data_IF_062885518062
#
_entry.id   IF_062885518062
#
_cell.length_a   1.000
_cell.length_b   1.000
_cell.length_c   1.000
_cell.angle_alpha   90.00
_cell.angle_beta   90.00
_cell.angle_gamma   90.00
#
_symmetry.space_group_name_H-M   'P 1'
#
loop_
_entity.id
_entity.type
_entity.pdbx_description
1 polymer ?
#
# COMPACT_ATOMS: atom_id res chain seq x y z
N UNK A 1 -22.51 25.28 10.60
CA UNK A 1 -22.93 23.78 10.84
C UNK A 1 -21.44 23.42 10.73
N UNK A 2 -21.57 22.74 12.37
CA UNK A 2 -20.49 22.18 12.91
C UNK A 2 -20.37 20.97 12.19
N UNK A 3 -18.89 21.13 11.19
CA UNK A 3 -18.88 19.81 10.51
C UNK A 3 -17.84 18.81 11.78
N UNK A 4 -18.75 18.48 12.15
CA UNK A 4 -18.19 17.20 13.41
C UNK A 4 -17.47 16.09 13.22
N UNK A 5 -16.63 15.62 13.32
CA UNK A 5 -16.24 14.14 13.31
C UNK A 5 -17.31 13.12 13.12
N UNK A 6 -17.89 12.29 12.35
CA UNK A 6 -19.00 11.17 12.45
C UNK A 6 -18.45 10.51 13.83
N UNK A 7 -19.10 10.23 14.84
CA UNK A 7 -19.20 9.43 16.05
C UNK A 7 -18.09 8.33 15.70
N UNK A 8 -18.44 7.34 14.89
CA UNK A 8 -18.14 6.16 13.77
C UNK A 8 -16.59 6.42 13.81
N UNK A 9 -16.50 7.51 13.33
CA UNK A 9 -14.80 7.76 13.16
C UNK A 9 -13.92 8.18 13.90
N UNK A 10 -14.58 8.90 15.17
CA UNK A 10 -13.91 8.94 16.51
C UNK A 10 -13.54 7.96 17.12
N UNK A 11 -14.05 6.84 17.12
CA UNK A 11 -13.92 5.71 17.87
C UNK A 11 -12.84 4.77 17.10
N UNK A 12 -13.18 4.92 15.39
CA UNK A 12 -12.04 4.21 14.76
C UNK A 12 -10.57 4.78 14.72
N UNK A 13 -10.64 5.77 14.60
CA UNK A 13 -9.23 6.75 14.75
C UNK A 13 -9.05 7.36 15.44
N UNK A 14 -9.25 6.75 16.99
CA UNK A 14 -9.09 7.74 18.29
C UNK A 14 -7.88 8.10 18.50
N UNK A 15 -7.54 9.47 18.69
CA UNK A 15 -6.37 10.17 18.98
C UNK A 15 -6.04 10.82 17.67
N UNK A 16 -6.36 10.59 16.70
CA UNK A 16 -5.83 11.02 15.47
C UNK A 16 -6.31 12.15 15.04
N UNK A 17 -5.50 13.39 14.89
CA UNK A 17 -6.14 14.95 14.31
C UNK A 17 -6.29 14.68 12.98
N UNK A 18 -7.49 15.17 12.61
CA UNK A 18 -8.22 15.41 11.24
C UNK A 18 -7.48 16.54 10.39
N UNK A 19 -6.73 15.96 9.44
CA UNK A 19 -5.81 17.24 8.69
C UNK A 19 -6.85 17.08 7.37
N UNK A 20 -6.73 18.63 6.77
CA UNK A 20 -7.37 18.88 5.16
C UNK A 20 -6.62 18.29 4.33
N UNK A 21 -7.41 18.05 3.27
CA UNK A 21 -6.92 16.71 1.85
C UNK A 21 -5.91 18.24 1.29
N UNK A 22 -5.99 19.10 1.39
CA UNK A 22 -5.13 20.31 0.84
C UNK A 22 -3.59 19.95 1.27
N UNK A 23 -3.48 19.71 2.71
CA UNK A 23 -1.91 19.48 3.04
C UNK A 23 -0.75 19.01 1.98
N UNK A 24 -0.02 19.53 2.48
CA UNK A 24 1.08 18.80 1.34
C UNK A 24 1.86 18.01 1.97
N UNK A 25 1.85 16.36 2.04
CA UNK A 25 2.59 15.53 2.26
C UNK A 25 4.39 15.31 2.01
N UNK A 26 5.10 15.22 3.00
CA UNK A 26 6.50 14.82 2.82
C UNK A 26 6.91 13.91 1.87
N UNK A 27 7.60 13.44 0.82
CA UNK A 27 8.31 14.28 0.22
C UNK A 27 7.54 15.16 -1.15
N UNK A 28 6.38 15.31 -1.01
CA UNK A 28 5.62 15.64 -2.55
C UNK A 28 6.15 17.51 -2.68
N UNK A 29 6.76 17.78 -3.69
CA UNK A 29 6.61 19.10 -4.09
C UNK A 29 5.60 19.96 -3.90
N UNK A 30 5.79 21.18 -3.40
CA UNK A 30 4.98 22.18 -2.64
C UNK A 30 3.65 22.30 -4.28
N UNK A 31 2.87 22.69 -3.69
CA UNK A 31 1.52 22.30 -4.67
C UNK A 31 1.41 24.03 -5.43
N UNK A 32 2.60 24.73 -5.35
CA UNK A 32 2.56 26.03 -6.12
C UNK A 32 2.40 25.92 -7.20
N UNK A 33 3.27 25.15 -7.63
CA UNK A 33 3.78 24.58 -9.17
C UNK A 33 2.75 23.86 -9.95
N UNK A 34 1.65 23.28 -9.67
CA UNK A 34 0.67 22.28 -10.39
C UNK A 34 0.07 23.08 -11.75
N UNK A 35 0.13 22.18 -12.71
CA UNK A 35 -0.79 22.56 -13.68
C UNK A 35 -1.98 22.04 -13.53
N UNK A 36 -3.43 23.11 -14.38
CA UNK A 36 -4.12 22.66 -14.05
C UNK A 36 -4.82 20.81 -14.66
N UNK A 37 -3.82 20.18 -14.90
CA UNK A 37 -3.71 18.91 -15.49
C UNK A 37 -3.21 17.69 -14.91
N UNK A 38 -2.34 18.54 -13.47
CA UNK A 38 -1.72 17.13 -12.74
C UNK A 38 -2.95 16.73 -11.38
N UNK A 39 -2.23 15.71 -11.46
CA UNK A 39 -3.08 14.61 -9.99
C UNK A 39 -2.10 14.42 -9.17
N UNK A 40 -1.90 14.41 -7.76
CA UNK A 40 -1.53 14.09 -6.86
C UNK A 40 -1.71 12.55 -6.65
N UNK A 41 -1.01 11.43 -6.70
CA UNK A 41 -1.10 10.39 -6.59
C UNK A 41 -0.64 10.09 -5.25
N UNK A 42 -1.51 9.46 -3.89
CA UNK A 42 -1.19 8.84 -2.62
C UNK A 42 -2.06 7.75 -2.20
N UNK A 43 -1.48 7.21 -1.22
CA UNK A 43 -2.05 5.76 -0.59
C UNK A 43 -3.00 6.42 0.55
N UNK A 44 -3.96 5.46 0.64
CA UNK A 44 -5.16 5.62 1.64
C UNK A 44 -4.85 4.06 2.71
N UNK A 45 -4.85 4.32 3.71
CA UNK A 45 -4.74 3.06 4.25
C UNK A 45 -5.10 3.18 5.90
N UNK A 46 -5.77 1.96 6.31
CA UNK A 46 -7.12 1.63 6.82
C UNK A 46 -8.22 2.88 6.39
N UNK A 47 -8.55 2.30 5.55
CA UNK A 47 -9.69 3.43 5.05
C UNK A 47 -11.04 3.03 5.44
N UNK A 48 -12.10 3.72 5.38
CA UNK A 48 -13.55 3.43 5.86
C UNK A 48 -13.98 4.45 4.64
N UNK A 49 -15.47 4.34 4.22
CA UNK A 49 -16.25 4.72 2.85
C UNK A 49 -17.46 5.35 4.24
N UNK A 50 -18.06 6.48 4.56
CA UNK A 50 -18.90 7.16 5.07
C UNK A 50 -20.36 7.53 4.03
N UNK A 51 -21.41 7.57 4.32
CA UNK A 51 -22.47 8.44 3.50
C UNK A 51 -23.52 8.75 4.83
N UNK A 52 -24.04 9.85 4.70
CA UNK A 52 -24.77 9.89 5.92
C UNK A 52 -24.89 9.41 7.53
N UNK A 53 -23.56 9.77 8.26
CA UNK A 53 -23.19 8.69 9.17
C UNK A 53 -23.35 7.05 9.29
N UNK A 54 -23.45 6.66 8.13
CA UNK A 54 -23.55 5.10 7.77
C UNK A 54 -22.10 4.69 6.74
N UNK A 55 -21.77 3.32 7.65
CA UNK A 55 -20.64 2.74 6.30
C UNK A 55 -21.29 2.44 5.30
N UNK A 56 -21.04 2.53 4.19
CA UNK A 56 -21.51 2.24 2.65
C UNK A 56 -20.40 1.58 1.87
N UNK A 57 -20.60 0.82 1.33
CA UNK A 57 -19.81 -0.24 0.30
C UNK A 57 -19.86 -0.25 -0.98
N UNK A 58 -19.05 0.52 -1.97
CA UNK A 58 -18.49 1.11 -3.61
C UNK A 58 -18.82 -0.60 -4.37
N UNK A 59 -19.70 -0.99 -4.30
CA UNK A 59 -19.39 -2.00 -4.90
C UNK A 59 -20.13 -1.48 -6.44
N UNK A 60 -19.16 -1.91 -7.63
CA UNK A 60 -18.86 -1.52 -8.96
C UNK A 60 -19.97 -1.48 -9.93
N UNK A 61 -21.45 -2.12 -9.32
CA UNK A 61 -22.26 -2.26 -10.31
C UNK A 61 -23.37 -1.17 -9.75
N UNK A 62 -23.09 -0.26 -8.29
CA UNK A 62 -23.73 1.05 -8.01
C UNK A 62 -23.45 1.90 -8.00
N UNK A 63 -22.21 2.04 -8.55
CA UNK A 63 -21.44 3.01 -9.08
C UNK A 63 -21.77 4.04 -9.83
N UNK A 64 -22.93 5.40 -9.45
CA UNK A 64 -22.73 6.23 -10.41
C UNK A 64 -22.07 7.58 -9.62
N UNK A 65 -22.67 9.04 -10.44
CA UNK A 65 -21.55 10.04 -10.10
C UNK A 65 -22.81 10.36 -8.97
N UNK A 66 -23.97 10.18 -9.11
CA UNK A 66 -24.89 10.50 -7.88
C UNK A 66 -25.11 10.06 -6.54
N UNK A 67 -23.92 8.32 -6.84
CA UNK A 67 -24.31 7.37 -5.69
C UNK A 67 -23.20 8.27 -4.61
N UNK A 68 -21.73 8.75 -5.41
CA UNK A 68 -20.96 9.59 -4.80
C UNK A 68 -21.27 10.56 -3.93
N UNK A 69 -22.28 11.34 -3.73
CA UNK A 69 -22.92 12.40 -3.09
C UNK A 69 -22.91 12.16 -2.07
N UNK A 70 -22.07 13.06 -1.46
CA UNK A 70 -22.03 13.06 0.30
C UNK A 70 -21.03 12.05 1.17
N UNK A 71 -20.37 11.12 -0.08
CA UNK A 71 -19.82 9.72 0.43
C UNK A 71 -18.43 11.10 0.67
N UNK A 72 -17.81 10.25 2.07
CA UNK A 72 -16.45 11.01 2.60
C UNK A 72 -15.56 9.55 2.86
N UNK A 73 -14.74 9.73 2.74
CA UNK A 73 -13.51 8.70 2.93
C UNK A 73 -12.63 8.63 3.63
N UNK A 74 -12.75 8.38 4.82
CA UNK A 74 -11.10 8.59 6.19
C UNK A 74 -10.52 7.83 6.04
N UNK A 75 -8.97 7.55 6.43
CA UNK A 75 -8.42 6.91 6.56
C UNK A 75 -6.63 7.74 6.55
N UNK A 76 -5.62 6.76 6.94
CA UNK A 76 -4.30 7.48 6.71
C UNK A 76 -3.55 7.65 5.44
N UNK A 77 -2.85 8.74 5.45
CA UNK A 77 -3.12 9.20 3.37
C UNK A 77 -1.36 8.87 3.67
N UNK A 78 -0.63 9.25 3.18
CA UNK A 78 1.10 8.73 2.26
C UNK A 78 1.27 9.19 1.29
N UNK A 79 1.64 10.33 0.85
CA UNK A 79 2.32 9.73 -0.74
C UNK A 79 2.66 8.95 -1.48
N UNK A 80 2.90 9.10 -2.33
CA UNK A 80 3.16 7.85 -3.54
C UNK A 80 5.09 8.20 -4.35
N UNK A 81 5.03 9.01 -3.74
CA UNK A 81 6.58 9.41 -4.02
C UNK A 81 8.01 9.16 -3.02
N UNK A 82 9.00 9.66 -3.72
CA UNK A 82 10.61 9.36 -3.02
C UNK A 82 10.76 8.22 -3.03
N UNK A 83 11.86 7.81 -1.37
CA UNK A 83 11.95 6.29 -1.64
C UNK A 83 10.96 5.36 -0.74
N UNK A 84 10.46 6.69 0.24
CA UNK A 84 9.51 5.26 1.04
C UNK A 84 8.00 4.98 0.34
N UNK A 85 8.03 5.16 -0.97
CA UNK A 85 6.78 4.78 -1.17
C UNK A 85 6.91 3.43 -1.81
N UNK A 86 8.21 2.80 -1.42
CA UNK A 86 8.35 1.15 -1.76
C UNK A 86 7.57 0.30 -0.56
N UNK A 87 7.81 1.04 0.64
CA UNK A 87 7.25 0.20 2.17
C UNK A 87 5.43 0.28 1.41
N UNK A 88 5.54 1.71 1.35
CA UNK A 88 3.86 1.72 1.11
C UNK A 88 3.44 0.46 -0.08
N UNK A 89 4.21 0.43 -0.92
CA UNK A 89 3.83 -0.30 -2.23
C UNK A 89 3.88 -1.98 -1.60
N UNK A 90 4.99 -2.18 -0.55
CA UNK A 90 5.25 -3.46 0.19
C UNK A 90 3.99 -4.06 0.91
N UNK A 91 2.93 -2.95 1.21
CA UNK A 91 2.45 -3.08 2.27
C UNK A 91 2.78 -3.27 3.70
N UNK A 92 3.95 -2.59 3.97
CA UNK A 92 4.64 -2.36 5.49
C UNK A 92 4.55 -0.84 6.15
N UNK A 93 3.42 -0.41 6.09
CA UNK A 93 2.89 0.77 6.47
C UNK A 93 3.23 0.84 7.90
N UNK A 94 2.59 -0.03 8.99
CA UNK A 94 2.94 -0.01 10.06
C UNK A 94 4.29 0.15 10.69
N UNK A 95 5.29 -0.28 10.17
CA UNK A 95 6.27 0.23 10.47
C UNK A 95 6.99 1.71 10.14
N UNK A 96 7.91 2.52 11.38
CA UNK A 96 8.26 3.29 11.36
C UNK A 96 9.75 3.61 10.14
N UNK A 97 9.72 4.39 9.29
CA UNK A 97 11.64 4.51 8.66
C UNK A 97 11.56 6.51 8.50
N UNK A 98 12.49 6.56 7.71
CA UNK A 98 13.20 7.78 7.83
C UNK A 98 12.08 8.47 6.72
N UNK A 99 11.41 9.82 6.73
CA UNK A 99 10.72 10.33 5.60
C UNK A 99 9.43 9.88 5.63
N UNK A 100 8.69 9.25 6.45
CA UNK A 100 7.59 8.75 6.53
C UNK A 100 6.22 9.74 7.32
N UNK A 101 5.85 10.48 6.24
CA UNK A 101 4.76 11.25 6.58
C UNK A 101 3.63 10.40 6.43
N UNK A 102 2.80 9.66 7.56
CA UNK A 102 1.34 9.88 7.56
C UNK A 102 0.36 10.79 7.95
N UNK A 103 -0.47 11.45 7.94
CA UNK A 103 -1.51 11.77 8.27
C UNK A 103 -2.85 11.02 8.30
N UNK A 104 -3.59 11.46 9.13
CA UNK A 104 -5.38 11.32 9.07
C UNK A 104 -6.32 11.75 8.09
N UNK A 105 -6.95 11.60 7.40
CA UNK A 105 -7.60 12.54 6.48
C UNK A 105 -9.01 12.10 6.31
N UNK A 106 -9.53 13.75 6.27
CA UNK A 106 -11.09 13.08 5.33
C UNK A 106 -10.93 13.63 4.17
N UNK A 107 -10.99 12.27 2.90
CA UNK A 107 -11.51 13.11 1.75
C UNK A 107 -12.73 13.45 1.10
N UNK A 108 -13.43 14.54 0.59
CA UNK A 108 -14.41 14.58 0.40
C UNK A 108 -14.65 14.55 -0.98
N UNK A 109 -16.17 15.29 -1.65
CA UNK A 109 -16.26 15.69 -2.99
C UNK A 109 -15.61 14.46 -4.05
N UNK A 110 -15.75 13.52 -3.26
CA UNK A 110 -15.20 12.03 -4.41
C UNK A 110 -16.13 11.74 -5.60
N UNK A 111 -14.67 11.38 -6.26
CA UNK A 111 -15.72 11.66 -8.04
C UNK A 111 -16.32 10.40 -8.36
N UNK A 112 -15.22 9.36 -8.41
CA UNK A 112 -15.38 8.04 -8.77
C UNK A 112 -14.22 7.22 -8.01
N UNK A 113 -14.36 5.62 -8.10
CA UNK A 113 -13.13 4.57 -8.25
C UNK A 113 -13.30 4.01 -9.24
N UNK A 114 -12.04 3.84 -9.53
CA UNK A 114 -11.28 3.13 -10.46
C UNK A 114 -10.50 1.75 -10.72
N UNK A 115 -10.27 1.41 -11.79
CA UNK A 115 -9.70 -0.22 -11.59
C UNK A 115 -8.55 -0.18 -12.87
N UNK A 116 -7.17 0.11 -12.50
CA UNK A 116 -6.43 0.09 -13.36
C UNK A 116 -4.70 -0.17 -12.50
N UNK A 117 -4.22 -0.35 -13.59
CA UNK A 117 -2.72 -0.66 -13.77
C UNK A 117 -2.16 0.61 -13.90
N UNK A 118 -1.28 1.21 -12.93
CA UNK A 118 -0.77 2.19 -12.91
C UNK A 118 0.88 2.42 -13.27
N UNK A 119 1.62 3.08 -14.01
CA UNK A 119 3.14 3.20 -13.59
C UNK A 119 3.41 4.07 -12.16
N UNK A 120 2.63 4.41 -11.67
CA UNK A 120 2.72 5.16 -10.38
C UNK A 120 2.13 4.06 -9.15
N UNK A 121 2.10 2.69 -9.69
CA UNK A 121 1.72 1.71 -8.46
C UNK A 121 2.78 0.76 -9.16
N UNK A 122 3.45 0.13 -8.54
CA UNK A 122 4.35 -1.36 -8.47
C UNK A 122 4.68 -1.14 -10.63
N UNK A 123 4.81 0.28 -10.94
CA UNK A 123 5.15 0.26 -12.02
C UNK A 123 4.23 -0.06 -13.03
N UNK A 124 2.97 -0.34 -12.65
CA UNK A 124 2.15 -0.85 -13.97
C UNK A 124 2.06 -2.43 -14.02
N UNK A 125 3.05 -2.98 -13.23
CA UNK A 125 2.52 -4.39 -13.52
C UNK A 125 1.62 -5.47 -12.49
N UNK A 126 0.87 -4.10 -11.74
CA UNK A 126 -0.47 -5.27 -11.05
C UNK A 126 -1.37 -3.92 -11.07
N UNK A 127 -2.82 -4.34 -11.01
CA UNK A 127 -3.59 -3.19 -10.73
C UNK A 127 -3.56 -3.11 -9.26
N UNK A 128 -4.73 -1.67 -8.79
CA UNK A 128 -5.14 -1.37 -7.44
C UNK A 128 -6.55 -0.66 -7.62
N UNK A 129 -7.29 -0.40 -7.11
CA UNK A 129 -8.48 0.60 -6.91
C UNK A 129 -7.86 1.98 -6.75
N UNK A 130 -8.19 2.73 -7.30
CA UNK A 130 -8.06 4.32 -7.38
C UNK A 130 -8.91 4.90 -6.61
N UNK A 131 -9.11 5.79 -5.76
CA UNK A 131 -9.81 6.67 -5.50
C UNK A 131 -9.58 7.83 -5.52
N UNK A 132 -10.68 8.85 -6.65
CA UNK A 132 -10.28 10.27 -7.31
C UNK A 132 -11.08 11.20 -6.80
N UNK A 133 -10.80 12.46 -6.31
CA UNK A 133 -11.70 13.55 -5.51
C UNK A 133 -11.36 14.53 -6.41
N UNK A 134 -12.71 15.18 -6.39
CA UNK A 134 -12.70 16.99 -7.49
C UNK A 134 -11.35 17.95 -7.13
N UNK A 135 -10.93 17.73 -5.89
CA UNK A 135 -9.31 18.44 -5.61
C UNK A 135 -8.01 17.98 -6.30
N UNK A 136 -8.52 16.73 -7.42
CA UNK A 136 -7.24 16.54 -8.06
C UNK A 136 -6.14 15.91 -7.73
N UNK A 137 -6.80 15.04 -6.65
CA UNK A 137 -5.84 13.89 -6.08
C UNK A 137 -6.38 12.87 -6.64
N UNK A 138 -5.60 11.38 -6.46
CA UNK A 138 -5.71 10.19 -6.79
C UNK A 138 -5.29 9.41 -5.29
N UNK A 139 -6.06 8.32 -5.26
CA UNK A 139 -5.90 7.44 -3.60
C UNK A 139 -5.95 5.90 -4.20
N UNK A 140 -4.80 5.34 -4.45
CA UNK A 140 -4.14 4.06 -3.91
C UNK A 140 -4.94 3.12 -2.92
N UNK A 141 -5.81 2.51 -3.25
CA UNK A 141 -6.46 2.08 -2.00
C UNK A 141 -5.96 0.51 -1.57
N UNK A 142 -5.22 0.74 -0.10
CA UNK A 142 -4.76 -0.03 0.53
C UNK A 142 -5.22 -0.90 1.13
N UNK A 143 -4.86 -0.82 2.64
CA UNK A 143 -6.11 -1.89 3.11
C UNK A 143 -7.22 -1.64 3.89
N UNK A 144 -8.44 -1.66 3.80
CA UNK A 144 -9.23 -1.36 4.60
C UNK A 144 -9.34 -1.20 6.51
N UNK A 145 -9.93 -0.35 6.90
CA UNK A 145 -10.24 -0.30 8.70
C UNK A 145 -10.17 -1.79 9.06
N UNK A 146 -10.05 -2.56 10.18
CA UNK A 146 -10.61 -3.86 10.19
C UNK A 146 -12.14 -3.86 10.29
N UNK A 147 -12.55 -2.94 11.16
CA UNK A 147 -14.39 -2.55 11.52
C UNK A 147 -14.92 -2.88 9.57
N UNK A 148 -14.38 -1.74 8.86
CA UNK A 148 -15.06 -1.89 7.27
C UNK A 148 -14.52 -3.27 6.79
N UNK A 149 -13.43 -3.73 6.95
CA UNK A 149 -13.43 -4.99 5.77
C UNK A 149 -14.43 -6.23 6.72
N UNK A 150 -14.29 -6.60 8.17
CA UNK A 150 -14.69 -7.45 8.95
C UNK A 150 -16.33 -7.56 7.88
N UNK A 151 -17.28 -6.66 7.32
CA UNK A 151 -18.24 -6.54 7.23
C UNK A 151 -18.93 -6.99 5.81
N UNK A 152 -18.37 -6.03 4.94
CA UNK A 152 -18.88 -6.39 3.59
C UNK A 152 -17.48 -5.83 2.39
N UNK A 153 -16.48 -5.39 3.03
CA UNK A 153 -15.30 -5.16 2.11
C UNK A 153 -15.10 -6.52 1.03
N UNK A 154 -14.94 -7.26 1.30
CA UNK A 154 -14.81 -8.47 0.28
C UNK A 154 -15.86 -9.13 -0.41
N UNK A 155 -16.96 -8.34 -0.73
CA UNK A 155 -18.16 -7.99 -1.39
C UNK A 155 -17.68 -7.32 -2.30
N UNK A 156 -17.38 -5.89 -2.03
CA UNK A 156 -16.68 -4.91 -2.77
C UNK A 156 -15.74 -5.18 -4.08
N UNK A 157 -14.59 -6.31 -3.49
CA UNK A 157 -14.00 -6.78 -4.34
C UNK A 157 -14.41 -7.27 -4.83
N UNK A 158 -15.12 -8.61 -4.94
CA UNK A 158 -15.99 -9.43 -5.85
C UNK A 158 -16.43 -8.53 -7.08
N UNK A 159 -17.02 -7.72 -6.68
CA UNK A 159 -17.72 -6.78 -7.85
C UNK A 159 -16.76 -6.17 -8.55
N UNK A 160 -15.32 -5.90 -8.23
CA UNK A 160 -14.25 -5.55 -8.86
C UNK A 160 -13.49 -6.23 -9.82
N UNK A 161 -13.62 -7.67 -9.14
CA UNK A 161 -13.11 -8.38 -9.87
C UNK A 161 -13.89 -9.49 -10.98
N UNK A 162 -15.17 -9.52 -10.93
CA UNK A 162 -16.09 -9.94 -11.51
C UNK A 162 -16.47 -8.94 -12.74
N UNK A 163 -15.88 -7.88 -13.23
CA UNK A 163 -16.27 -6.95 -14.08
C UNK A 163 -16.42 -7.67 -15.48
N UNK A 164 -17.78 -7.52 -16.19
CA UNK A 164 -17.30 -7.46 -17.98
C UNK A 164 -16.58 -7.65 -18.74
N UNK A 165 -15.86 -8.26 -19.75
CA UNK A 165 -15.27 -8.46 -20.75
C UNK A 165 -15.54 -6.91 -21.38
N UNK A 166 -13.99 -6.03 -21.84
CA UNK A 166 -13.34 -6.32 -21.80
C UNK A 166 -12.24 -5.58 -20.54
N UNK A 167 -12.88 -5.58 -19.61
CA UNK A 167 -12.47 -5.48 -18.44
C UNK A 167 -11.43 -6.03 -17.88
N UNK A 168 -10.44 -5.87 -17.15
CA UNK A 168 -9.17 -7.00 -16.30
C UNK A 168 -10.45 -7.38 -15.32
N UNK A 169 -10.07 -8.83 -15.03
CA UNK A 169 -10.58 -9.63 -13.98
C UNK A 169 -9.47 -10.03 -12.80
N UNK A 170 -8.22 -8.97 -12.33
CA UNK A 170 -7.47 -9.26 -12.03
C UNK A 170 -7.84 -8.79 -10.54
N UNK A 171 -7.71 -9.57 -9.67
CA UNK A 171 -8.29 -8.73 -7.81
C UNK A 171 -6.94 -7.45 -7.71
N UNK A 172 -7.59 -6.82 -7.22
CA UNK A 172 -7.04 -5.31 -6.95
C UNK A 172 -6.81 -4.83 -5.75
N UNK A 173 -6.83 -6.30 -4.97
CA UNK A 173 -6.28 -6.04 -3.33
C UNK A 173 -4.96 -6.04 -3.25
N UNK A 174 -4.27 -5.43 -2.15
CA UNK A 174 -3.28 -4.99 -2.03
C UNK A 174 -2.35 -6.55 -1.57
N UNK A 175 -1.49 -6.46 -2.52
CA UNK A 175 -0.99 -8.04 -2.48
C UNK A 175 0.73 -7.45 -1.23
N UNK A 176 0.24 -8.29 0.22
CA UNK A 176 1.57 -7.83 0.38
C UNK A 176 3.02 -8.36 0.17
N UNK A 177 4.09 -7.76 0.40
CA UNK A 177 5.15 -8.10 -0.07
C UNK A 177 6.11 -9.31 0.69
N UNK A 178 5.86 -10.60 0.65
CA UNK A 178 6.71 -11.19 1.40
C UNK A 178 8.15 -11.24 1.31
N UNK A 179 8.74 -10.58 2.54
CA UNK A 179 10.11 -10.00 2.82
C UNK A 179 11.01 -11.13 2.67
N UNK A 180 10.25 -12.56 2.60
CA UNK A 180 11.48 -13.99 2.46
C UNK A 180 11.80 -14.12 1.38
N UNK A 181 10.94 -14.10 0.45
CA UNK A 181 11.10 -14.19 -1.11
C UNK A 181 11.64 -13.59 -1.89
N UNK A 182 11.70 -13.57 -2.95
CA UNK A 182 12.27 -12.99 -4.01
C UNK A 182 11.69 -11.35 -4.29
N UNK A 183 12.82 -10.74 -4.72
CA UNK A 183 12.45 -8.85 -5.15
C UNK A 183 11.79 -9.29 -6.01
N UNK A 184 10.43 -8.35 -5.87
CA UNK A 184 9.53 -8.55 -7.05
C UNK A 184 10.09 -7.73 -8.02
N UNK A 185 9.37 -7.86 -9.41
CA UNK A 185 10.07 -7.19 -10.29
C UNK A 185 9.64 -5.72 -10.92
N UNK A 186 8.80 -5.38 -10.39
CA UNK A 186 8.16 -4.10 -10.04
C UNK A 186 9.62 -3.02 -9.03
N UNK A 187 10.00 -4.06 -8.30
CA UNK A 187 11.20 -2.93 -7.01
C UNK A 187 12.45 -3.03 -7.82
N UNK A 188 12.78 -3.15 -9.33
CA UNK A 188 13.82 -2.94 -9.79
C UNK A 188 14.21 -1.66 -10.73
N UNK A 189 13.43 -0.64 -9.97
CA UNK A 189 13.65 0.80 -10.28
C UNK A 189 14.42 1.96 -9.63
N UNK A 190 15.42 3.01 -9.83
CA UNK A 190 16.00 3.52 -9.56
C UNK A 190 16.12 3.59 -7.86
N UNK A 191 17.11 3.73 -7.24
CA UNK A 191 16.49 3.28 -5.27
C UNK A 191 16.17 1.61 -4.93
N UNK A 192 15.45 0.92 -5.78
CA UNK A 192 14.94 -0.23 -5.28
C UNK A 192 16.14 -1.22 -4.78
N UNK A 193 16.93 -1.45 -5.51
CA UNK A 193 18.10 -1.93 -4.33
C UNK A 193 18.48 -2.02 -3.19
N UNK A 194 18.57 -0.87 -3.14
CA UNK A 194 19.19 -0.50 -1.63
C UNK A 194 17.86 -0.77 -0.43
N UNK A 195 16.69 0.12 -1.08
CA UNK A 195 15.24 -0.61 0.03
C UNK A 195 15.51 -1.81 -0.20
N UNK A 196 15.52 -2.47 -1.06
CA UNK A 196 15.15 -3.89 -0.82
C UNK A 196 16.03 -4.31 0.47
N UNK A 197 17.27 -4.43 0.45
CA UNK A 197 18.37 -4.79 1.04
C UNK A 197 18.04 -4.13 2.27
N UNK A 198 17.92 -3.04 2.50
CA UNK A 198 17.09 -2.69 3.73
C UNK A 198 15.78 -3.49 4.79
N UNK A 199 14.65 -3.38 3.44
CA UNK A 199 13.84 -3.85 3.89
C UNK A 199 14.14 -5.77 4.09
N UNK A 200 14.67 -6.17 3.90
CA UNK A 200 15.07 -7.58 3.89
C UNK A 200 15.96 -7.92 5.34
N UNK A 201 16.85 -6.78 5.83
CA UNK A 201 17.97 -6.78 6.34
C UNK A 201 17.43 -7.53 7.42
N UNK A 202 16.27 -6.95 8.45
CA UNK A 202 16.11 -7.92 9.69
C UNK A 202 15.92 -8.81 9.46
N UNK A 203 15.19 -10.19 8.72
CA UNK A 203 15.17 -11.18 8.31
C UNK A 203 16.56 -12.13 7.90
N UNK A 204 17.56 -11.51 7.46
CA UNK A 204 19.17 -12.02 6.75
C UNK A 204 19.07 -11.89 8.21
N UNK A 205 19.41 -11.07 9.23
CA UNK A 205 20.19 -10.72 10.50
C UNK A 205 19.41 -12.03 11.40
N UNK A 206 18.05 -12.20 11.59
CA UNK A 206 17.35 -13.24 12.13
C UNK A 206 17.76 -14.42 11.68
N UNK A 207 18.08 -15.01 10.34
CA UNK A 207 18.20 -16.04 9.79
C UNK A 207 19.62 -16.55 10.78
N UNK A 208 20.54 -15.67 10.14
CA UNK A 208 22.08 -15.55 10.65
C UNK A 208 22.40 -15.64 12.26
N UNK A 209 21.50 -15.01 12.85
CA UNK A 209 21.67 -15.23 14.53
C UNK A 209 21.10 -16.88 14.52
N UNK A 210 20.19 -17.03 14.28
CA UNK A 210 19.93 -18.37 14.53
C UNK A 210 20.99 -19.67 13.79
N UNK A 211 21.31 -19.46 13.15
CA UNK A 211 22.69 -20.17 12.23
C UNK A 211 23.75 -20.50 13.32
N UNK A 212 23.62 -19.10 13.87
CA UNK A 212 24.87 -19.13 14.74
C UNK A 212 24.98 -19.51 16.32
N UNK A 213 23.32 -19.47 16.42
CA UNK A 213 23.14 -20.22 17.91
C UNK A 213 23.64 -21.86 17.38
N UNK A 214 22.59 -22.27 16.67
CA UNK A 214 22.62 -23.84 16.19
C UNK A 214 24.26 -24.49 15.95
N UNK A 215 25.05 -23.12 15.43
CA UNK A 215 27.01 -23.81 15.37
C UNK A 215 27.07 -24.06 16.75
N UNK A 216 27.10 -22.94 17.38
CA UNK A 216 27.49 -23.05 18.77
C UNK A 216 27.29 -23.94 19.80
N UNK A 217 25.73 -24.43 19.82
CA UNK A 217 24.93 -25.73 20.52
C UNK A 217 26.32 -27.14 20.12
N UNK A 218 25.92 -26.66 18.95
CA UNK A 218 26.91 -27.97 17.99
C UNK A 218 27.99 -28.32 18.13
N UNK A 219 28.93 -27.24 18.64
CA UNK A 219 29.89 -27.14 18.97
C UNK A 219 30.42 -27.17 20.72
N UNK A 220 29.57 -26.97 21.26
CA UNK A 220 29.66 -27.29 22.68
C UNK A 220 29.13 -28.87 23.02
N UNK A 221 28.30 -29.00 22.43
CA UNK A 221 27.92 -30.85 22.71
C UNK A 221 29.31 -31.71 21.83
N UNK A 222 30.12 -31.80 21.12
CA UNK A 222 31.12 -32.06 20.81
C UNK A 222 32.36 -32.12 21.55
N UNK A 223 32.68 -30.53 22.20
CA UNK A 223 33.24 -30.58 23.41
C UNK A 223 33.37 -31.64 25.00
N UNK A 224 31.47 -31.53 25.13
CA UNK A 224 31.81 -32.69 26.36
C UNK A 224 32.00 -33.88 25.34
N UNK A 225 32.08 -34.65 24.52
CA UNK A 225 32.09 -35.80 23.74
C UNK A 225 33.62 -36.54 24.38
N UNK A 226 34.75 -35.25 24.04
CA UNK A 226 36.10 -35.68 24.01
C UNK A 226 36.73 -35.48 25.17
N UNK A 227 35.91 -35.34 26.38
CA UNK A 227 36.38 -35.12 27.56
C UNK A 227 36.19 -36.36 28.53
N UNK A 228 36.32 -37.46 27.91
CA UNK A 228 36.35 -38.65 28.89
C UNK A 228 37.76 -39.24 29.24
N UNK A 229 38.61 -38.74 29.97
CA UNK A 229 39.46 -39.04 30.93
C UNK A 229 40.54 -38.00 31.12
N UNK A 230 40.39 -36.93 32.22
CA UNK A 230 41.44 -37.21 33.06
C UNK A 230 40.89 -36.43 34.56
N UNK A 231 41.81 -36.96 35.11
CA UNK A 231 42.33 -36.15 36.72
C UNK A 231 41.98 -35.53 37.28
N UNK A 232 41.87 -35.43 39.04
CA UNK A 232 41.52 -34.07 39.50
C UNK A 232 42.07 -32.99 39.41
N UNK A 233 41.62 -31.63 39.92
CA UNK A 233 41.87 -30.03 39.23
C UNK A 233 42.92 -29.78 40.35
N UNK A 234 44.36 -29.06 40.14
CA UNK A 234 44.87 -28.61 41.16
C UNK A 234 44.32 -26.85 41.09
N UNK A 235 44.57 -26.28 42.04
CA UNK A 235 43.78 -24.72 42.04
C UNK A 235 44.89 -23.98 41.87
N UNK A 236 44.97 -22.83 40.73
CA UNK A 236 45.80 -21.68 40.88
C UNK A 236 44.95 -20.46 40.07
N UNK A 237 44.40 -19.35 41.23
CA UNK A 237 45.51 -17.97 40.84
C UNK A 237 43.83 -17.30 39.52
N UNK A 238 43.22 -16.96 40.06
CA UNK A 238 42.71 -15.18 39.81
C UNK A 238 43.39 -14.48 39.31
N UNK A 239 43.21 -13.74 37.86
CA UNK A 239 43.99 -12.47 37.31
C UNK A 239 42.82 -11.47 36.64
N UNK A 240 43.00 -10.18 37.26
CA UNK A 240 41.83 -9.61 36.60
C UNK A 240 42.12 -8.60 35.46
N UNK A 241 41.56 -8.41 34.63
CA UNK A 241 41.04 -7.40 33.47
C UNK A 241 40.33 -6.42 32.99
N UNK A 242 41.06 -5.48 33.06
CA UNK A 242 40.04 -3.87 32.88
C UNK A 242 39.48 -3.99 31.81
N UNK A 243 38.31 -3.04 32.02
CA UNK A 243 37.47 -2.42 30.19
C UNK A 243 37.55 -1.12 30.32
N UNK A 244 38.36 -0.34 29.25
CA UNK A 244 38.04 0.67 28.41
C UNK A 244 37.79 0.16 26.76
N UNK A 245 36.49 0.32 26.48
CA UNK A 245 36.54 1.04 24.92
C UNK A 245 35.15 1.99 24.70
N UNK A 246 36.22 2.94 24.00
CA UNK A 246 35.80 4.33 23.81
C UNK A 246 34.75 4.34 22.31
N UNK A 247 33.86 5.20 22.91
CA UNK A 247 32.61 5.29 21.28
C UNK A 247 33.06 6.53 20.49
N UNK A 248 33.16 6.34 19.04
CA UNK A 248 33.13 7.71 18.40
C UNK A 248 32.17 7.60 17.72
N UNK A 249 31.09 8.58 17.30
CA UNK A 249 30.41 8.74 16.28
C UNK A 249 30.45 9.17 15.02
N UNK A 250 30.06 8.52 13.96
CA UNK A 250 30.20 8.81 12.47
C UNK A 250 29.90 10.02 11.85
N UNK A 251 29.99 10.88 11.14
CA UNK A 251 29.51 11.91 10.35
C UNK A 251 28.73 11.05 8.93
N UNK A 252 27.36 11.47 9.05
CA UNK A 252 26.64 11.52 7.55
C UNK A 252 26.64 12.14 6.86
N UNK A 253 27.01 11.80 5.26
CA UNK A 253 27.28 12.64 4.08
C UNK A 253 25.64 12.73 3.09
N UNK A 254 25.37 13.73 2.77
CA UNK A 254 24.19 14.16 2.38
C UNK A 254 24.71 14.21 1.09
N UNK A 255 24.23 13.28 0.57
CA UNK A 255 24.47 13.46 -1.48
C UNK A 255 22.64 13.82 -1.62
N UNK A 256 23.14 14.93 -2.73
CA UNK A 256 21.95 15.89 -3.07
C UNK A 256 21.50 15.11 -4.34
N UNK A 257 20.06 14.68 -3.87
CA UNK A 257 19.10 14.13 -4.94
C UNK A 257 18.39 14.59 -5.80
N UNK A 258 18.61 15.16 -6.48
CA UNK A 258 17.87 16.28 -7.91
C UNK A 258 15.94 15.22 -7.78
N UNK A 259 15.92 16.74 -7.79
CA UNK A 259 13.81 16.13 -8.08
C UNK A 259 13.96 15.97 -9.87
N UNK A 260 13.62 14.49 -9.96
CA UNK A 260 12.93 14.39 -11.39
C UNK A 260 11.51 15.07 -11.15
N UNK A 261 11.00 15.61 -11.25
CA UNK A 261 9.66 15.73 -12.20
C UNK A 261 9.29 15.45 -13.53
N UNK A 262 8.60 13.69 -13.34
CA UNK A 262 8.26 12.97 -14.24
C UNK A 262 7.26 13.22 -15.01
N UNK A 263 6.99 13.52 -16.24
CA UNK A 263 6.22 14.10 -16.84
C UNK A 263 4.90 13.74 -17.32
N UNK A 264 3.69 14.22 -16.67
CA UNK A 264 2.81 13.46 -16.55
C UNK A 264 1.64 13.90 -17.70
N UNK A 265 2.62 14.16 -18.73
CA UNK A 265 1.24 14.44 -19.89
C UNK A 265 1.09 12.88 -20.57
N UNK A 266 1.66 11.79 -20.48
CA UNK A 266 0.49 10.38 -21.07
C UNK A 266 -0.33 10.45 -20.08
N UNK A 267 -0.41 10.73 -19.28
CA UNK A 267 -1.70 10.81 -18.34
C UNK A 267 -2.51 12.03 -18.90
N UNK A 268 -2.72 11.28 -20.30
CA UNK A 268 -3.87 12.24 -21.19
C UNK A 268 -4.68 12.70 -20.09
N UNK A 269 -5.23 13.92 -19.48
CA UNK A 269 -6.57 14.43 -18.94
C UNK A 269 -7.42 13.88 -19.62
N UNK A 270 -8.22 12.95 -18.56
CA UNK A 270 -9.08 12.27 -19.68
C UNK A 270 -10.08 13.22 -18.79
N UNK A 271 -10.27 14.12 -19.67
CA UNK A 271 -12.24 14.93 -19.16
C UNK A 271 -12.71 13.98 -18.91
N UNK A 272 -13.26 13.95 -17.22
CA UNK A 272 -14.20 13.46 -17.04
C UNK A 272 -15.27 13.98 -17.40
N UNK A 273 -15.33 13.73 -18.91
CA UNK A 273 -16.75 13.78 -19.80
C UNK A 273 -17.27 12.83 -20.03
N UNK A 274 -18.34 11.98 -18.96
CA UNK A 274 -19.56 11.49 -19.13
C UNK A 274 -19.28 10.08 -20.11
N UNK A 275 -17.48 9.47 -19.90
CA UNK A 275 -17.84 8.07 -20.57
C UNK A 275 -18.24 6.59 -19.89
N UNK A 276 -19.19 6.84 -18.78
CA UNK A 276 -20.21 6.09 -17.60
C UNK A 276 -21.50 6.73 -18.36
N UNK A 277 -21.94 7.51 -19.27
CA UNK A 277 -23.59 7.40 -19.33
C UNK A 277 -24.34 7.07 -20.58
N UNK A 278 -23.02 7.10 -21.74
CA UNK A 278 -23.41 6.47 -22.85
C UNK A 278 -23.14 5.08 -23.41
N UNK A 279 -22.37 4.47 -22.61
CA UNK A 279 -21.64 2.70 -23.33
C UNK A 279 -21.41 1.75 -22.51
N UNK A 280 -22.54 1.87 -21.21
CA UNK A 280 -23.30 0.98 -20.88
C UNK A 280 -24.51 0.57 -22.11
N UNK A 281 -24.86 -0.71 -22.55
CA UNK A 281 -25.87 -1.46 -22.72
C UNK A 281 -26.63 -1.44 -21.92
N UNK A 282 -28.02 -0.18 -22.12
CA UNK A 282 -29.02 -0.05 -20.89
C UNK A 282 -29.65 -1.87 -20.86
N UNK A 283 -29.54 -2.32 -19.48
CA UNK A 283 -30.02 -3.31 -18.82
C UNK A 283 -31.71 -2.92 -18.78
N UNK A 284 -32.26 -4.03 -19.28
CA UNK A 284 -33.78 -3.59 -19.63
C UNK A 284 -34.94 -3.55 -18.22
N UNK A 285 -35.12 -2.28 -17.54
CA UNK A 285 -35.54 -2.72 -15.96
C UNK A 285 -36.62 -3.36 -16.42
N UNK A 286 -36.98 -4.10 -16.89
CA UNK A 286 -38.53 -5.00 -16.84
C UNK A 286 -37.90 -6.36 -16.10
N UNK A 287 -37.02 -6.53 -15.68
CA UNK A 287 -36.83 -7.79 -15.41
C UNK A 287 -36.46 -7.92 -14.18
N UNK A 288 -36.18 -7.06 -13.04
CA UNK A 288 -36.43 -6.92 -11.58
C UNK A 288 -37.92 -6.87 -11.07
N UNK A 289 -38.86 -8.26 -11.01
CA UNK A 289 -39.54 -8.30 -10.53
C UNK A 289 -39.73 -8.86 -8.77
N UNK A 290 -39.72 -8.60 -7.74
CA UNK A 290 -40.02 -8.71 -6.57
C UNK A 290 -39.19 -9.21 -5.68
N UNK A 291 -38.48 -7.95 -4.86
CA UNK A 291 -37.90 -8.06 -3.80
C UNK A 291 -39.05 -7.99 -2.66
N UNK A 292 -38.79 -9.27 -1.38
CA UNK A 292 -39.46 -10.05 -0.93
C UNK A 292 -39.31 -9.96 0.94
N UNK A 293 -39.37 -8.35 0.98
CA UNK A 293 -38.90 -7.83 2.22
C UNK A 293 -39.55 -7.16 2.55
N UNK A 294 -41.27 -6.57 2.54
CA UNK A 294 -41.97 -5.87 3.34
C UNK A 294 -42.78 -6.44 5.03
N UNK A 295 -42.02 -6.10 5.60
CA UNK A 295 -42.88 -6.78 7.00
C UNK A 295 -43.39 -5.84 7.34
N UNK A 296 -44.90 -6.25 7.25
CA UNK A 296 -45.68 -5.53 7.76
C UNK A 296 -46.09 -6.08 9.16
N UNK A 297 -45.30 -5.50 10.37
CA UNK A 297 -45.99 -5.80 11.24
C UNK A 297 -47.27 -5.12 11.45
N UNK A 298 -48.52 -5.64 11.20
CA UNK A 298 -49.94 -5.25 11.97
C UNK A 298 -49.90 -6.41 13.04
N UNK A 299 -50.55 -6.09 14.23
CA UNK A 299 -51.02 -6.40 15.25
C UNK A 299 -52.28 -6.92 15.27
N UNK A 300 -52.07 -8.36 16.19
CA UNK A 300 -53.68 -8.77 16.36
C UNK A 300 -53.85 -9.54 17.82
N UNK A 301 -54.03 -8.55 18.85
CA UNK A 301 -54.71 -9.33 20.11
C UNK A 301 -55.74 -10.08 19.63
N UNK A 302 -55.57 -11.39 20.13
CA UNK A 302 -56.67 -12.67 20.26
C UNK A 302 -55.97 -13.15 21.56
N UNK A 303 -57.02 -12.92 22.80
CA UNK A 303 -57.37 -13.68 23.82
C UNK A 303 -57.76 -15.09 23.90
N UNK A 304 -57.44 -15.71 25.05
CA UNK A 304 -57.93 -16.83 26.07
C UNK A 304 -57.66 -18.05 25.48
N UNK A 305 -57.58 -18.96 26.49
CA UNK A 305 -58.24 -19.95 27.55
C UNK A 305 -57.89 -21.73 26.56
N UNK A 306 -57.89 -22.07 27.63
CA UNK A 306 -57.64 -23.54 28.35
C UNK A 306 -56.72 -24.24 28.25
N UNK A 307 -56.66 -25.33 29.20
CA UNK A 307 -56.64 -26.33 29.83
C UNK A 307 -55.92 -27.75 28.95
N UNK A 308 -55.12 -28.35 29.74
CA UNK A 308 -55.05 -29.45 30.43
C UNK A 308 -53.77 -29.93 30.32
N UNK A 309 -53.15 -30.66 31.38
CA UNK A 309 -53.13 -31.45 32.00
C UNK A 309 -51.86 -32.94 30.93
N UNK A 310 -50.49 -32.70 31.24
CA UNK A 310 -50.30 -34.56 31.71
C UNK A 310 -49.45 -35.29 30.57
N UNK A 311 -48.45 -35.87 31.36
CA UNK A 311 -47.54 -37.25 31.07
C UNK A 311 -46.68 -37.22 30.54
N UNK A 312 -45.11 -37.19 30.76
CA UNK A 312 -44.30 -38.15 32.14
C UNK A 312 -44.42 -39.58 30.97
N UNK A 313 -42.26 -39.80 30.98
CA UNK A 313 -42.14 -40.90 31.02
C UNK A 313 -41.23 -41.24 29.70
N UNK A 314 -40.14 -41.53 29.55
CA UNK A 314 -39.32 -42.26 28.72
C UNK A 314 -38.50 -41.57 27.79
N UNK A 315 -37.06 -41.48 27.87
CA UNK A 315 -36.17 -42.50 27.90
C UNK A 315 -36.23 -43.73 26.88
N UNK A 316 -35.50 -43.39 25.53
CA UNK A 316 -34.70 -44.80 25.20
C UNK A 316 -33.29 -44.30 24.16
N UNK A 317 -32.28 -45.03 24.97
CA UNK A 317 -31.15 -44.80 23.29
C UNK A 317 -32.08 -45.23 22.23
N UNK A 318 -30.81 -45.25 21.52
CA UNK A 318 -30.36 -45.90 20.48
C UNK A 318 -29.16 -45.41 19.28
N UNK A 319 -28.18 -46.22 19.56
CA UNK A 319 -26.92 -46.60 18.68
C UNK A 319 -27.60 -46.84 17.21
N UNK A 320 -26.41 -46.03 16.44
CA UNK A 320 -27.02 -46.96 15.11
C UNK A 320 -25.14 -47.22 14.43
N UNK A 321 -24.08 -47.62 14.65
CA UNK A 321 -23.33 -48.41 13.94
C UNK A 321 -23.73 -48.54 13.20
N UNK A 322 -23.36 -48.11 11.38
CA UNK A 322 -23.48 -49.46 9.87
C UNK A 322 -22.38 -49.06 9.32
N UNK A 323 -20.73 -49.24 8.88
CA UNK A 323 -20.65 -50.00 7.82
C UNK A 323 -21.19 -49.51 6.25
N UNK A 324 -20.55 -49.51 5.84
CA UNK A 324 -18.97 -50.53 4.95
C UNK A 324 -18.89 -49.67 3.94
N UNK A 325 -17.76 -49.92 3.27
CA UNK A 325 -17.02 -49.91 1.57
C UNK A 325 -17.61 -49.47 0.54
N UNK A 326 -16.29 -48.64 -0.48
CA UNK A 326 -16.09 -49.39 -1.21
C UNK A 326 -15.05 -48.59 -2.20
N UNK A 327 -13.90 -49.05 -2.68
CA UNK A 327 -13.28 -49.29 -3.71
C UNK A 327 -13.93 -48.35 -4.81
N UNK A 328 -12.83 -47.35 -5.28
CA UNK A 328 -12.20 -47.15 -6.68
C UNK A 328 -10.69 -47.13 -6.91
N UNK A 329 -10.21 -48.15 -7.52
CA UNK A 329 -8.80 -48.23 -7.87
C UNK A 329 -8.95 -47.56 -9.12
N UNK A 330 -8.15 -46.54 -9.71
CA UNK A 330 -7.94 -46.24 -11.39
C UNK A 330 -6.24 -46.43 -11.65
N UNK A 331 -5.60 -47.30 -11.46
CA UNK A 331 -4.66 -47.54 -12.03
C UNK A 331 -4.52 -47.42 -13.77
N UNK A 332 -3.77 -46.32 -14.53
CA UNK A 332 -3.81 -46.13 -15.66
C UNK A 332 -2.34 -46.17 -16.47
N UNK A 333 -1.62 -47.29 -16.79
CA UNK A 333 -0.33 -47.51 -17.03
C UNK A 333 0.05 -46.81 -18.48
N UNK A 334 1.57 -46.71 -18.82
CA UNK A 334 2.28 -46.52 -20.01
C UNK A 334 1.67 -45.41 -21.14
N UNK A 335 2.46 -45.08 -21.78
CA UNK A 335 3.81 -45.14 -22.35
C UNK A 335 4.70 -43.81 -22.83
N UNK A 336 5.92 -44.35 -23.06
CA UNK A 336 6.82 -43.87 -23.75
C UNK A 336 6.61 -42.35 -24.44
N UNK A 337 8.20 -41.79 -25.23
CA UNK A 337 9.20 -42.51 -25.60
C UNK A 337 9.40 -40.94 -25.71
N UNK A 338 11.12 -40.25 -25.86
CA UNK A 338 12.34 -40.37 -26.73
C UNK A 338 12.77 -39.33 -26.40
N UNK A 339 14.05 -39.52 -25.29
CA UNK A 339 15.69 -39.51 -26.64
C UNK A 339 15.47 -38.37 -27.01
N UNK A 340 16.41 -36.95 -26.68
CA UNK A 340 17.45 -35.97 -27.90
C UNK A 340 18.43 -35.90 -27.04
N UNK A 341 19.55 -36.43 -27.01
CA UNK A 341 20.57 -35.32 -26.63
C UNK A 341 21.59 -34.57 -27.71
N UNK A 342 21.46 -33.63 -27.46
CA UNK A 342 22.54 -32.62 -28.14
C UNK A 342 23.67 -32.13 -27.57
N UNK A 343 24.63 -32.76 -27.03
CA UNK A 343 26.02 -32.22 -26.94
C UNK A 343 26.26 -31.06 -27.76
N UNK A 344 26.22 -30.04 -27.30
CA UNK A 344 27.96 -28.58 -27.81
C UNK A 344 28.59 -28.41 -26.69
N UNK A 345 29.71 -28.94 -26.62
CA UNK A 345 31.29 -28.55 -26.12
C UNK A 345 31.53 -27.42 -27.10
N UNK A 346 31.72 -26.47 -26.60
CA UNK A 346 33.12 -25.54 -26.83
C UNK A 346 34.72 -25.44 -26.48
N UNK A 347 35.16 -25.51 -26.04
CA UNK A 347 36.67 -25.55 -26.18
C UNK A 347 37.34 -24.18 -26.57
N UNK A 348 37.65 -23.21 -25.19
CA UNK A 348 38.91 -23.38 -25.07
C UNK A 348 39.45 -22.09 -25.47
N UNK A 349 40.47 -21.45 -24.94
CA UNK A 349 41.42 -20.43 -25.01
C UNK A 349 41.33 -19.18 -25.99
N UNK A 350 41.80 -18.48 -24.97
CA UNK A 350 43.48 -17.80 -24.87
C UNK A 350 43.74 -17.00 -23.95
N UNK A 351 44.79 -16.94 -23.23
CA UNK A 351 46.06 -16.55 -22.43
C UNK A 351 46.42 -15.33 -23.40
N UNK A 352 47.03 -15.04 -22.06
CA UNK A 352 47.71 -13.35 -22.17
C UNK A 352 47.36 -12.26 -22.79
N UNK A 353 47.79 -10.97 -21.65
CA UNK A 353 48.69 -10.85 -21.67
C UNK A 353 49.18 -9.52 -20.62
N UNK A 354 49.66 -9.65 -19.76
CA UNK A 354 51.04 -8.61 -19.08
C UNK A 354 50.76 -7.26 -19.15
N UNK A 355 51.11 -6.24 -18.18
CA UNK A 355 51.92 -5.16 -18.25
C UNK A 355 51.40 -4.02 -18.99
N UNK A 356 51.37 -2.84 -17.91
CA UNK A 356 52.52 -1.80 -18.22
C UNK A 356 51.70 -0.43 -17.41
N UNK A 357 52.15 -0.45 -16.00
CA UNK A 357 52.94 0.87 -15.96
C UNK A 357 52.22 2.11 -16.27
N UNK A 358 52.24 2.80 -14.46
CA UNK A 358 52.64 4.20 -14.49
C UNK A 358 52.15 5.58 -15.24
N UNK A 359 51.18 6.36 -15.30
CA UNK A 359 52.06 8.02 -15.41
C UNK A 359 50.99 8.96 -15.00
N UNK A 360 51.83 9.73 -13.95
CA UNK A 360 51.94 11.09 -13.71
C UNK A 360 50.23 11.91 -13.52
N UNK A 361 50.46 12.48 -12.10
CA UNK A 361 50.46 13.90 -11.97
C UNK A 361 50.30 15.10 -13.02
N UNK A 362 49.10 15.88 -13.21
CA UNK A 362 49.09 17.13 -13.51
C UNK A 362 48.16 17.86 -12.65
N UNK A 363 49.17 18.44 -11.57
CA UNK A 363 48.26 19.44 -11.38
C UNK A 363 47.84 20.89 -12.39
N UNK A 364 46.93 21.35 -12.59
CA UNK A 364 46.73 22.38 -13.31
C UNK A 364 45.95 23.13 -12.44
N UNK A 365 46.08 24.25 -12.03
CA UNK A 365 46.07 25.28 -11.26
C UNK A 365 45.07 25.74 -12.18
N UNK A 366 43.84 27.07 -11.87
CA UNK A 366 43.22 27.48 -12.81
C UNK A 366 42.59 29.14 -11.78
N UNK A 367 43.44 29.57 -11.32
CA UNK A 367 42.73 30.93 -11.07
C UNK A 367 41.86 31.59 -12.04
N UNK A 368 41.20 31.92 -11.40
CA UNK A 368 39.88 33.18 -12.40
C UNK A 368 39.72 33.64 -10.55
N UNK A 369 40.10 34.94 -10.89
CA UNK A 369 39.85 36.04 -11.53
C UNK A 369 38.90 37.05 -11.59
N UNK A 370 39.14 37.52 -10.02
CA UNK A 370 38.50 38.83 -9.65
C UNK A 370 37.91 40.43 -10.73
N UNK A 371 36.38 40.03 -10.74
CA UNK A 371 35.87 41.23 -12.05
C UNK A 371 35.21 41.89 -10.85
N UNK A 372 35.55 42.78 -10.62
CA UNK A 372 34.25 44.12 -10.20
C UNK A 372 33.71 44.19 -11.33
N UNK A 373 32.39 43.94 -11.48
CA UNK A 373 31.47 44.74 -12.24
C UNK A 373 30.25 45.61 -11.79
N UNK A 374 30.63 46.72 -11.69
CA UNK A 374 29.82 48.01 -11.12
C UNK A 374 28.78 48.33 -12.58
N UNK A 375 27.52 48.01 -12.14
CA UNK A 375 26.47 48.55 -12.91
C UNK A 375 25.31 49.06 -11.96
N UNK A 376 24.93 49.89 -11.69
CA UNK A 376 23.59 50.61 -12.00
C UNK A 376 22.32 50.55 -11.42
N UNK A 377 22.33 51.26 -10.45
CA UNK A 377 21.05 51.42 -10.13
C UNK A 377 19.85 52.05 -11.32
N UNK A 378 18.48 51.22 -11.26
CA UNK A 378 17.27 51.58 -12.13
C UNK A 378 16.08 51.91 -10.82
N UNK A 379 16.33 53.31 -11.04
CA UNK A 379 14.83 53.88 -9.96
C UNK A 379 13.68 52.79 -11.63
N UNK A 380 12.64 52.72 -10.89
CA UNK A 380 11.55 52.69 -11.66
C UNK A 380 10.10 53.51 -11.36
N UNK A 381 9.49 54.65 -11.44
CA UNK A 381 8.83 55.07 -10.92
C UNK A 381 7.48 54.53 -11.25
N UNK A 382 6.84 55.03 -10.00
CA UNK A 382 5.53 55.27 -9.91
C UNK A 382 4.63 55.29 -10.74
N UNK A 383 3.60 54.26 -10.72
CA UNK A 383 2.20 54.26 -11.48
C UNK A 383 1.05 54.24 -10.01
N UNK A 384 0.56 55.53 -9.95
CA UNK A 384 -0.55 55.18 -9.75
C UNK A 384 -1.25 55.03 -9.66
N UNK A 385 -2.55 53.74 -9.04
CA UNK A 385 -4.20 53.85 -9.82
C UNK A 385 -5.08 53.87 -8.76
N UNK A 386 -5.34 55.49 -9.38
CA UNK A 386 -6.49 56.01 -8.28
C UNK A 386 -8.10 55.75 -9.35
N UNK A 387 -9.47 54.93 -9.01
CA UNK A 387 -10.15 54.82 -9.55
C UNK A 387 -11.19 55.38 -8.22
N UNK A 388 -11.81 56.29 -8.34
CA UNK A 388 -13.01 57.03 -7.63
C UNK A 388 -14.41 56.67 -8.28
N UNK A 389 -15.10 56.40 -7.47
CA UNK A 389 -16.67 56.72 -7.61
C UNK A 389 -17.55 55.56 -8.55
N UNK A 390 -18.51 55.81 -8.62
CA UNK A 390 -20.03 55.90 -7.30
C UNK A 390 -21.17 54.83 -7.45
N UNK A 391 -22.11 54.73 -6.96
CA UNK A 391 -23.46 53.86 -7.62
C UNK A 391 -24.01 53.36 -6.35
N UNK A 392 -24.93 54.49 -6.07
CA UNK A 392 -26.15 54.66 -5.22
C UNK A 392 -27.08 54.29 -6.18
N UNK A 393 -27.97 53.04 -5.67
CA UNK A 393 -28.98 53.39 -6.53
C UNK A 393 -30.02 52.83 -5.36
N UNK A 394 -31.76 53.87 -4.97
CA UNK A 394 -32.06 53.35 -4.06
C UNK A 394 -34.01 52.83 -4.83
N UNK A 395 -34.05 51.59 -4.19
CA UNK A 395 -35.38 51.08 -4.71
C UNK A 395 -35.89 50.42 -3.43
N UNK A 396 -37.34 51.47 -2.79
CA UNK A 396 -38.10 51.35 -2.19
C UNK A 396 -39.38 50.87 -3.42
N UNK A 397 -39.47 49.71 -2.50
CA UNK A 397 -41.18 49.59 -2.66
C UNK A 397 -41.85 48.47 -1.80
#
# INVERSE_FOLDING_TARGET
MSTGIPTLIQEVYCGSSLTAETVTLDPEAPQSKKSQNEVIVRALDGFVFVKHNKLVYPRYQDLTPEWWEDVQAYGYVTALVGQFKFFVWAGFMGKDYLDKHLVFMCIKDIVGMVKESSPHWRSGFEEILWLESKAGYSYALMEPDAIYDEVRWAEVIQSWTNLPPPLSQEDPTLRKVNQAGPQPKWWKVRGGKSTWEWFTKPIRDAKAGAKRKTNQEQQTSRKRKKGGKRATPSPSKKRAISQDVEYSPGKGDRTDDDDVIFDCSKLQPRRLLVWFAESLPRLDPTAANEDPWDDKAEGAKVQAQGREKGKEVRKDDKDSDKEEEEQEEGDEKEDKDEEEAEDTENKEDKEDKEDKEDKEEKDVGRERGEKEGQVVAMEVDKADAKMDAEGEDKGKD
#
